data_IF_243316507177
#
_entry.id   IF_243316507177
#
_cell.length_a   1.000
_cell.length_b   1.000
_cell.length_c   1.000
_cell.angle_alpha   90.00
_cell.angle_beta   90.00
_cell.angle_gamma   90.00
#
_symmetry.space_group_name_H-M   'P 1'
#
loop_
_entity.id
_entity.type
_entity.pdbx_description
1 polymer ?
#
# COMPACT_ATOMS: atom_id res chain seq x y z
N UNK A 1 -8.34 8.39 -3.66
CA UNK A 1 -9.23 9.84 -3.56
C UNK A 1 -8.76 10.23 -2.39
N UNK A 2 -8.85 9.31 -1.26
CA UNK A 2 -8.41 10.22 0.07
C UNK A 2 -6.71 10.48 0.11
N UNK A 3 -5.70 9.76 -0.48
CA UNK A 3 -4.59 10.30 -0.26
C UNK A 3 -3.94 11.49 -1.49
N UNK A 4 -5.09 11.67 -2.89
CA UNK A 4 -4.52 12.96 -3.45
C UNK A 4 -5.65 14.38 -2.65
N UNK A 5 -6.68 13.75 -1.56
CA UNK A 5 -6.99 15.03 -1.13
C UNK A 5 -6.00 15.62 -0.20
N UNK A 6 -4.94 14.75 0.76
CA UNK A 6 -4.06 14.95 1.33
C UNK A 6 -3.05 15.75 1.01
N UNK A 7 -3.04 15.24 -0.76
CA UNK A 7 -1.60 16.20 -1.23
C UNK A 7 -0.30 15.13 -1.40
N UNK A 8 -1.24 13.89 -1.05
CA UNK A 8 0.04 12.91 -1.30
C UNK A 8 -0.22 11.59 -2.02
N UNK A 9 1.11 11.13 -2.52
CA UNK A 9 0.84 9.88 -3.50
C UNK A 9 0.58 8.42 -2.22
N UNK A 10 -0.26 7.68 -3.01
CA UNK A 10 -0.03 5.83 -2.25
C UNK A 10 1.56 5.86 -2.79
N UNK A 11 2.42 4.89 -1.72
CA UNK A 11 3.88 4.19 -2.14
C UNK A 11 3.39 2.95 -3.82
N UNK A 12 4.20 2.89 -4.41
CA UNK A 12 3.98 1.70 -5.49
C UNK A 12 5.09 1.09 -4.62
N UNK A 13 5.17 -0.41 -5.32
CA UNK A 13 5.84 -1.53 -4.83
C UNK A 13 7.07 -1.20 -4.79
N UNK A 14 7.66 -0.61 -5.20
CA UNK A 14 9.12 -0.58 -5.43
C UNK A 14 9.75 0.47 -4.31
N UNK A 15 8.69 1.68 -4.32
CA UNK A 15 8.80 2.40 -2.90
C UNK A 15 8.64 2.13 -1.96
N UNK A 16 7.40 1.00 -1.64
CA UNK A 16 7.31 0.66 -0.41
C UNK A 16 8.79 -0.73 -0.12
N UNK A 17 8.94 -1.45 -0.92
CA UNK A 17 10.27 -2.22 -0.99
C UNK A 17 11.52 -1.43 -0.42
N UNK A 18 12.12 -0.01 -1.32
CA UNK A 18 12.76 1.05 -0.49
C UNK A 18 12.68 1.47 1.21
N UNK A 19 11.30 1.73 1.39
CA UNK A 19 10.83 1.79 2.74
C UNK A 19 11.34 0.87 3.74
N UNK A 20 11.24 -0.15 3.32
CA UNK A 20 11.45 -1.74 4.21
C UNK A 20 12.67 -1.91 4.16
N UNK A 21 13.68 -1.03 3.35
CA UNK A 21 15.31 -0.86 3.79
C UNK A 21 15.76 -0.41 4.94
N UNK A 22 14.99 0.91 4.92
CA UNK A 22 14.98 1.99 6.02
C UNK A 22 14.22 1.12 7.52
N UNK A 23 13.95 0.06 7.96
CA UNK A 23 13.40 -0.15 9.26
C UNK A 23 12.23 -1.20 8.49
N UNK A 24 11.88 -2.02 9.73
CA UNK A 24 10.57 -2.87 9.55
C UNK A 24 9.44 -1.86 10.23
N UNK A 25 8.27 -1.71 8.48
CA UNK A 25 6.93 -1.56 8.73
C UNK A 25 6.03 -2.65 8.67
N UNK A 26 5.21 -2.27 9.19
CA UNK A 26 3.60 -3.02 8.65
C UNK A 26 3.84 -4.43 9.13
N UNK A 27 4.35 -4.58 10.24
CA UNK A 27 4.28 -5.57 11.31
C UNK A 27 3.37 -6.03 11.69
N UNK A 28 2.23 -5.58 11.37
CA UNK A 28 1.11 -6.10 12.21
C UNK A 28 -0.13 -5.97 11.30
N UNK A 29 -0.37 -5.04 10.52
CA UNK A 29 -1.25 -5.10 9.39
C UNK A 29 -0.87 -4.51 8.31
N UNK A 30 -1.28 -5.04 7.47
CA UNK A 30 -1.30 -4.39 5.88
C UNK A 30 -1.38 -3.23 5.66
N UNK A 31 -0.59 -2.24 4.69
CA UNK A 31 -0.81 -1.12 4.05
C UNK A 31 -1.26 -1.09 2.42
N UNK A 32 -1.94 -0.14 2.36
CA UNK A 32 -2.40 -0.18 0.97
C UNK A 32 -1.53 0.51 -0.12
N UNK A 33 -1.20 0.20 -1.15
CA UNK A 33 -0.36 0.60 -2.12
C UNK A 33 -0.78 1.29 -3.14
N UNK A 34 -0.08 1.81 -3.84
CA UNK A 34 -0.44 2.26 -5.71
C UNK A 34 -1.23 0.86 -6.30
N UNK A 35 -2.24 0.96 -6.76
CA UNK A 35 -2.51 -0.10 -7.87
C UNK A 35 -2.96 0.15 -9.25
N UNK A 36 -2.11 -0.93 -9.79
CA UNK A 36 -2.82 -0.19 -11.75
C UNK A 36 -3.80 -0.11 -11.86
N UNK A 37 -4.15 0.85 -13.17
CA UNK A 37 -5.45 1.34 -13.44
C UNK A 37 -6.13 -0.08 -13.59
N UNK A 38 -5.27 -1.45 -14.40
CA UNK A 38 -6.15 -2.41 -14.96
C UNK A 38 -6.99 -3.31 -13.78
N UNK A 39 -5.92 -3.46 -12.56
CA UNK A 39 -6.11 -4.15 -11.43
C UNK A 39 -7.06 -3.62 -10.70
N UNK A 40 -7.26 -2.27 -10.86
CA UNK A 40 -8.24 -1.51 -9.99
C UNK A 40 -9.78 -1.33 -11.07
N UNK A 41 -9.60 -1.69 -12.39
CA UNK A 41 -10.93 -1.78 -13.40
C UNK A 41 -11.17 -3.08 -12.83
N UNK A 42 -10.78 -4.04 -12.47
CA UNK A 42 -11.32 -5.53 -12.23
C UNK A 42 -11.55 -5.35 -10.72
N UNK A 43 -11.71 -4.35 -9.95
CA UNK A 43 -11.62 -4.24 -8.37
C UNK A 43 -11.20 -4.99 -7.45
N UNK A 44 -9.54 -5.09 -7.93
CA UNK A 44 -8.78 -4.97 -7.08
C UNK A 44 -7.87 -4.10 -6.61
N UNK A 45 -7.13 -4.52 -5.44
CA UNK A 45 -5.95 -3.48 -5.06
C UNK A 45 -4.80 -3.89 -4.32
N UNK A 46 -3.76 -3.30 -4.02
CA UNK A 46 -2.24 -4.35 -3.98
C UNK A 46 -2.17 -3.94 -2.39
N UNK A 47 -1.98 -4.57 -1.79
CA UNK A 47 -1.52 -4.29 -0.60
C UNK A 47 0.10 -5.26 -0.12
N UNK A 48 0.51 -4.68 1.00
CA UNK A 48 2.24 -4.48 1.30
C UNK A 48 1.65 -5.09 2.82
N UNK A 49 2.68 -6.07 3.29
CA UNK A 49 3.05 -6.21 4.67
C UNK A 49 4.47 -6.59 4.74
N UNK A 50 4.94 -6.85 6.09
CA UNK A 50 6.26 -7.53 6.86
C UNK A 50 6.15 -8.61 7.74
N UNK A 51 6.37 -10.00 7.11
CA UNK A 51 5.82 -10.94 8.27
C UNK A 51 7.05 -11.71 8.06
N UNK A 52 7.51 -12.34 8.68
CA UNK A 52 8.70 -13.52 8.83
C UNK A 52 9.83 -12.93 8.79
N UNK A 53 10.04 -11.86 8.57
CA UNK A 53 11.44 -11.08 7.85
C UNK A 53 11.31 -10.73 6.45
N UNK A 54 10.22 -11.23 5.90
CA UNK A 54 10.34 -10.85 4.33
C UNK A 54 8.76 -10.30 3.77
N UNK A 55 9.11 -9.18 3.15
CA UNK A 55 7.81 -8.57 2.59
C UNK A 55 7.40 -9.31 1.33
N UNK A 56 5.93 -8.70 1.62
CA UNK A 56 4.98 -9.71 0.89
C UNK A 56 4.12 -8.69 0.81
N UNK A 57 3.74 -8.44 -1.25
CA UNK A 57 2.96 -7.62 -1.80
C UNK A 57 1.41 -8.94 -2.59
N UNK A 58 0.43 -8.22 -1.83
CA UNK A 58 -0.76 -9.36 -2.66
C UNK A 58 -1.73 -8.48 -2.97
N UNK A 59 -2.91 -9.08 -3.79
CA UNK A 59 -3.73 -8.26 -4.39
C UNK A 59 -5.19 -9.04 -3.10
N UNK A 60 -5.85 -7.84 -2.98
CA UNK A 60 -7.47 -8.32 -2.66
C UNK A 60 -8.45 -7.50 -3.55
N UNK A 61 -9.72 -7.70 -3.21
CA UNK A 61 -10.91 -6.97 -3.53
C UNK A 61 -10.86 -5.52 -2.70
N UNK A 62 -11.73 -4.66 -3.20
CA UNK A 62 -11.43 -3.30 -2.96
C UNK A 62 -12.25 -2.80 -1.95
N UNK A 63 -13.43 -3.63 -1.84
CA UNK A 63 -14.54 -3.45 -0.69
C UNK A 63 -14.24 -4.11 0.46
N UNK A 64 -13.16 -5.29 0.30
CA UNK A 64 -13.06 -5.71 1.63
C UNK A 64 -12.18 -5.00 2.52
N UNK A 65 -11.65 -4.15 1.95
CA UNK A 65 -10.67 -3.32 2.81
C UNK A 65 -10.55 -1.59 3.30
N UNK A 66 -11.56 -1.16 2.84
CA UNK A 66 -11.77 0.50 2.82
C UNK A 66 -12.09 0.67 4.51
N UNK A 67 -12.58 -0.48 5.34
CA UNK A 67 -13.24 0.16 6.23
C UNK A 67 -11.87 0.07 7.74
N UNK A 68 -11.01 -0.85 7.24
CA UNK A 68 -9.91 -0.95 8.09
C UNK A 68 -8.42 -1.43 8.30
N UNK A 69 -7.62 -0.61 6.98
CA UNK A 69 -6.44 -0.55 6.46
C UNK A 69 -6.40 1.24 6.25
N UNK A 70 -4.76 1.43 6.72
CA UNK A 70 -4.04 2.59 6.60
C UNK A 70 -3.61 2.34 5.04
N UNK A 71 -2.97 3.35 4.78
CA UNK A 71 -1.70 3.52 3.76
C UNK A 71 -0.56 4.24 3.91
N UNK A 72 0.46 4.26 3.03
CA UNK A 72 1.84 4.68 3.17
C UNK A 72 1.37 5.92 1.98
N UNK A 73 1.78 7.06 2.58
CA UNK A 73 1.66 8.27 2.15
C UNK A 73 3.44 9.09 1.52
N UNK A 74 3.67 9.30 0.40
CA UNK A 74 4.62 9.80 -0.05
C UNK A 74 3.86 11.43 -0.17
N UNK A 75 4.71 11.92 0.21
CA UNK A 75 5.28 13.58 0.25
C UNK A 75 6.28 14.06 -0.54
N UNK A 76 6.59 14.87 -1.46
CA UNK A 76 7.24 15.41 -1.84
C UNK A 76 7.47 16.89 -1.79
N UNK A 77 8.44 17.55 -1.17
CA UNK A 77 8.39 19.22 -0.72
C UNK A 77 9.47 19.64 -1.42
#
# INVERSE_FOLDING_TARGET
>A
QMAAEMGIALLDEAQYHALQALGEFDLKTSSWLATPPEVRALGGALFGDRRYGRVFVYHNGVQSYYAARGFRGLLRV
#
